data_IF_593100242042
#
_entry.id   IF_593100242042
#
_cell.length_a   1.000
_cell.length_b   1.000
_cell.length_c   1.000
_cell.angle_alpha   90.00
_cell.angle_beta   90.00
_cell.angle_gamma   90.00
#
_symmetry.space_group_name_H-M   'P 1'
#
loop_
_entity.id
_entity.type
_entity.pdbx_description
1 polymer ?
#
# COMPACT_ATOMS: atom_id res chain seq x y z
N UNK A 1 25.41 59.35 -68.46
CA UNK A 1 24.22 59.94 -68.00
C UNK A 1 23.42 59.16 -67.68
N UNK A 2 23.38 58.86 -66.47
CA UNK A 2 22.94 57.31 -65.97
C UNK A 2 21.14 57.50 -66.45
N UNK A 3 20.81 56.39 -66.88
CA UNK A 3 19.25 56.29 -67.05
C UNK A 3 18.51 56.69 -66.18
N UNK A 4 17.59 57.40 -65.96
CA UNK A 4 16.55 57.41 -64.93
C UNK A 4 16.04 56.17 -65.37
N UNK A 5 15.34 55.51 -66.10
CA UNK A 5 14.63 54.06 -65.93
C UNK A 5 15.12 52.74 -65.40
N UNK A 6 16.88 53.01 -65.27
CA UNK A 6 17.62 51.87 -64.83
C UNK A 6 17.20 51.71 -63.22
N UNK A 7 17.21 52.89 -63.03
CA UNK A 7 17.03 53.81 -61.10
C UNK A 7 15.56 53.39 -61.08
N UNK A 8 14.76 53.21 -61.40
CA UNK A 8 13.58 52.63 -61.45
C UNK A 8 13.11 51.00 -61.70
N UNK A 9 13.81 50.74 -62.28
CA UNK A 9 13.76 48.90 -62.62
C UNK A 9 14.48 48.72 -60.77
N UNK A 10 15.48 49.33 -60.60
CA UNK A 10 16.49 48.88 -59.24
C UNK A 10 15.47 49.36 -57.83
N UNK A 11 14.45 50.28 -57.81
CA UNK A 11 13.46 50.35 -57.07
C UNK A 11 12.99 49.31 -56.86
N UNK A 12 12.11 48.69 -57.97
CA UNK A 12 11.15 47.84 -58.13
C UNK A 12 11.75 46.38 -57.40
N UNK A 13 12.89 46.45 -57.39
CA UNK A 13 13.72 44.96 -57.20
C UNK A 13 14.21 44.97 -55.88
N UNK A 14 13.19 46.50 -54.54
CA UNK A 14 13.62 46.30 -53.45
C UNK A 14 12.18 45.73 -52.66
N UNK A 15 11.53 45.10 -53.16
CA UNK A 15 10.24 43.91 -52.61
C UNK A 15 10.22 43.21 -52.67
N UNK A 16 11.41 42.17 -52.35
CA UNK A 16 10.65 40.80 -51.49
C UNK A 16 10.62 41.09 -50.47
N UNK A 17 9.43 41.31 -50.14
CA UNK A 17 8.97 41.01 -48.62
C UNK A 17 9.24 39.41 -48.56
N UNK A 18 10.37 39.33 -47.63
CA UNK A 18 10.13 37.94 -46.97
C UNK A 18 9.08 38.03 -45.63
N UNK A 19 8.26 36.63 -45.81
CA UNK A 19 7.01 36.57 -45.30
C UNK A 19 7.73 36.75 -44.05
N UNK A 20 6.80 37.48 -42.98
CA UNK A 20 7.24 38.04 -41.90
C UNK A 20 7.34 36.31 -41.31
N UNK A 21 9.03 36.33 -40.70
CA UNK A 21 9.39 35.14 -39.35
C UNK A 21 8.33 34.55 -39.10
N UNK A 22 7.72 33.31 -39.15
CA UNK A 22 6.62 32.42 -38.63
C UNK A 22 6.90 32.55 -37.47
N UNK A 23 5.27 33.74 -37.20
CA UNK A 23 5.84 33.40 -35.44
C UNK A 23 5.59 32.57 -34.91
N UNK A 24 6.70 31.79 -34.48
CA UNK A 24 6.33 30.17 -33.86
C UNK A 24 5.31 30.55 -32.60
N UNK A 25 5.14 31.88 -32.58
CA UNK A 25 3.76 31.73 -31.45
C UNK A 25 2.67 32.10 -32.33
N UNK A 26 1.66 31.04 -32.13
CA UNK A 26 1.02 30.90 -30.85
C UNK A 26 1.50 29.46 -30.85
N UNK A 27 2.19 29.10 -29.66
CA UNK A 27 2.22 27.81 -29.38
C UNK A 27 0.56 27.63 -28.58
N UNK A 28 0.14 27.47 -29.63
CA UNK A 28 -1.48 26.92 -29.04
C UNK A 28 -1.89 27.14 -27.41
N UNK A 29 -2.59 27.63 -26.71
CA UNK A 29 -2.62 26.93 -25.52
C UNK A 29 -2.97 25.70 -25.38
N UNK A 30 -3.53 24.47 -25.94
CA UNK A 30 -3.46 23.73 -26.06
C UNK A 30 -1.83 22.30 -25.44
N UNK A 31 -1.14 23.25 -26.23
CA UNK A 31 0.10 22.43 -25.65
C UNK A 31 0.71 22.74 -24.36
N UNK A 32 0.09 23.84 -23.50
CA UNK A 32 0.17 23.91 -22.28
C UNK A 32 -0.99 23.25 -21.42
N UNK A 33 -2.09 23.03 -22.28
CA UNK A 33 -3.02 21.82 -21.28
C UNK A 33 -2.51 20.55 -21.31
N UNK A 34 -1.80 19.76 -22.51
CA UNK A 34 -1.40 18.65 -22.62
C UNK A 34 -0.13 18.56 -21.44
N UNK A 35 0.53 20.27 -21.45
CA UNK A 35 1.74 19.84 -20.39
C UNK A 35 1.08 19.60 -18.72
N UNK A 36 0.09 20.48 -18.94
CA UNK A 36 -0.60 20.53 -17.23
C UNK A 36 -1.40 19.14 -17.36
N UNK A 37 -1.64 18.72 -18.22
CA UNK A 37 -2.42 17.26 -17.99
C UNK A 37 -0.85 15.84 -17.80
N UNK A 38 0.29 16.29 -18.37
CA UNK A 38 1.32 15.33 -18.40
C UNK A 38 1.86 15.99 -16.75
N UNK A 39 1.83 16.64 -16.50
CA UNK A 39 2.27 17.27 -14.85
C UNK A 39 1.45 16.76 -13.85
N UNK A 40 -0.09 16.44 -13.75
CA UNK A 40 -0.42 16.09 -13.54
C UNK A 40 -0.60 14.09 -13.15
N UNK A 41 -0.45 13.32 -14.50
CA UNK A 41 -0.38 12.33 -14.32
C UNK A 41 0.91 11.87 -13.45
N UNK A 42 2.18 12.69 -13.94
CA UNK A 42 3.45 12.29 -13.23
C UNK A 42 3.13 12.60 -11.78
N UNK A 43 2.28 13.64 -11.18
CA UNK A 43 2.15 14.03 -9.99
C UNK A 43 1.33 12.52 -9.11
N UNK A 44 0.04 12.09 -9.99
CA UNK A 44 -0.62 11.12 -9.51
C UNK A 44 0.29 10.01 -9.18
N UNK A 45 1.19 9.66 -10.13
CA UNK A 45 1.70 8.51 -10.67
C UNK A 45 2.77 8.59 -9.30
N UNK A 46 3.87 9.73 -9.25
CA UNK A 46 4.09 9.68 -7.83
C UNK A 46 3.66 9.73 -6.54
N UNK A 47 2.76 10.46 -6.52
CA UNK A 47 2.21 10.51 -5.32
C UNK A 47 1.13 8.80 -5.43
N UNK A 48 0.60 7.87 -5.55
CA UNK A 48 0.44 6.73 -5.26
C UNK A 48 2.09 5.49 -5.44
N UNK A 49 2.73 6.24 -6.01
CA UNK A 49 4.24 4.99 -5.61
C UNK A 49 4.24 5.38 -4.57
N UNK A 50 4.72 7.10 -4.13
CA UNK A 50 5.30 7.40 -2.53
C UNK A 50 4.00 6.58 -1.66
N UNK A 51 2.85 6.60 -1.55
CA UNK A 51 1.74 5.65 -0.73
C UNK A 51 2.25 4.43 -1.03
N UNK A 52 2.54 3.40 -1.89
CA UNK A 52 2.58 2.07 -2.04
C UNK A 52 4.16 1.91 -1.21
N UNK A 53 5.20 2.64 -1.24
CA UNK A 53 6.58 2.71 -0.90
C UNK A 53 6.48 2.89 0.43
N UNK A 54 5.67 4.01 1.17
CA UNK A 54 5.42 4.40 2.76
C UNK A 54 4.59 2.60 3.00
N UNK A 55 3.90 1.80 2.43
CA UNK A 55 3.18 0.91 2.74
C UNK A 55 4.04 -0.49 3.40
N UNK A 56 4.84 -0.71 2.01
CA UNK A 56 5.91 -1.95 2.19
C UNK A 56 7.02 -1.07 2.75
N UNK A 57 7.38 -0.45 3.60
CA UNK A 57 8.16 0.33 4.06
C UNK A 57 7.50 -0.55 5.83
N UNK A 58 6.57 -0.28 6.16
CA UNK A 58 6.12 -0.65 7.36
C UNK A 58 6.15 -2.28 7.43
N UNK A 59 5.63 -2.95 6.81
CA UNK A 59 5.87 -4.16 6.58
C UNK A 59 6.98 -4.59 7.23
N UNK A 60 8.57 -4.22 6.24
CA UNK A 60 9.38 -4.35 6.38
C UNK A 60 10.11 -3.84 8.28
N UNK A 61 9.34 -3.22 8.45
CA UNK A 61 9.89 -2.62 9.74
C UNK A 61 9.08 -3.74 10.86
N UNK A 62 8.03 -4.27 10.68
CA UNK A 62 7.27 -5.17 11.64
C UNK A 62 8.21 -6.18 11.15
N UNK A 63 8.83 -7.00 10.28
CA UNK A 63 9.41 -8.09 10.23
C UNK A 63 11.03 -7.94 11.10
N UNK A 64 11.45 -6.58 10.98
CA UNK A 64 12.81 -6.26 11.54
C UNK A 64 12.14 -6.49 13.01
N UNK A 65 11.41 -6.01 13.69
CA UNK A 65 10.48 -6.21 14.82
C UNK A 65 10.40 -7.36 15.54
N UNK A 66 10.09 -8.60 14.61
CA UNK A 66 9.64 -9.82 14.56
C UNK A 66 11.15 -10.87 14.63
N UNK A 67 11.91 -10.00 14.15
CA UNK A 67 12.95 -10.73 14.13
C UNK A 67 14.27 -10.68 15.69
N UNK A 68 13.95 -9.48 15.87
CA UNK A 68 14.20 -8.63 17.18
C UNK A 68 13.85 -9.87 18.63
N UNK A 69 12.27 -10.06 18.13
CA UNK A 69 11.61 -10.64 19.05
C UNK A 69 12.46 -12.18 19.43
N UNK A 70 12.48 -12.88 17.70
CA UNK A 70 12.68 -13.90 17.89
C UNK A 70 13.96 -14.29 18.86
N UNK A 71 15.21 -13.14 18.77
CA UNK A 71 16.25 -13.40 19.26
C UNK A 71 16.35 -12.88 20.54
N UNK A 72 15.20 -12.13 21.27
CA UNK A 72 14.81 -11.98 22.82
C UNK A 72 14.49 -12.83 23.24
N UNK A 73 15.06 -13.18 24.41
CA UNK A 73 14.38 -14.40 25.71
C UNK A 73 12.51 -13.98 26.44
N UNK A 74 12.21 -12.62 25.68
CA UNK A 74 11.40 -12.13 26.46
C UNK A 74 10.15 -12.80 26.60
N UNK A 75 9.39 -13.15 27.83
CA UNK A 75 8.31 -13.96 28.10
C UNK A 75 7.02 -13.40 27.22
N UNK A 76 6.95 -12.04 27.06
CA UNK A 76 6.06 -11.39 26.15
C UNK A 76 5.85 -11.67 24.72
N UNK A 77 6.94 -12.39 23.82
CA UNK A 77 6.98 -12.57 22.68
C UNK A 77 5.88 -13.21 21.83
N UNK A 78 5.00 -13.58 22.42
CA UNK A 78 3.50 -13.62 21.50
C UNK A 78 2.42 -12.76 21.63
N UNK A 79 2.15 -12.05 22.87
CA UNK A 79 1.79 -10.45 22.94
C UNK A 79 2.05 -9.94 22.01
N UNK A 80 3.41 -9.42 22.17
CA UNK A 80 4.02 -8.18 21.01
C UNK A 80 4.12 -8.88 19.50
N UNK A 81 4.09 -10.11 19.03
CA UNK A 81 4.44 -10.55 18.18
C UNK A 81 2.71 -10.44 17.27
N UNK A 82 2.00 -10.94 18.24
CA UNK A 82 0.04 -9.91 17.90
C UNK A 82 0.38 -8.62 17.81
N UNK A 83 0.60 -7.58 18.70
CA UNK A 83 0.56 -5.65 18.64
C UNK A 83 1.59 -5.81 17.36
N UNK A 84 2.20 -6.45 16.73
CA UNK A 84 3.14 -6.01 15.66
C UNK A 84 2.45 -6.20 14.51
N UNK A 85 2.05 -7.62 14.76
CA UNK A 85 0.44 -7.95 13.23
C UNK A 85 -0.07 -6.76 13.25
N UNK A 86 -0.95 -6.44 14.27
CA UNK A 86 -1.84 -5.18 14.59
C UNK A 86 -1.98 -4.16 14.18
N UNK A 87 -0.52 -3.86 14.56
CA UNK A 87 -0.20 -2.64 14.23
C UNK A 87 0.22 -2.72 12.62
N UNK A 88 0.90 -3.77 12.37
CA UNK A 88 1.18 -3.27 10.38
C UNK A 88 0.21 -3.87 9.59
N UNK A 89 -1.32 -3.87 10.40
CA UNK A 89 -2.45 -4.32 9.19
C UNK A 89 -3.32 -3.09 9.46
N UNK A 90 -3.05 -1.82 10.30
CA UNK A 90 -3.75 -0.68 10.36
C UNK A 90 -3.07 0.33 9.76
N UNK A 91 -1.85 -0.28 8.87
CA UNK A 91 -0.79 1.03 7.67
C UNK A 91 -1.55 0.27 6.35
N UNK A 92 -2.25 -1.00 6.47
CA UNK A 92 -2.92 -1.36 4.89
C UNK A 92 -4.28 -1.09 4.89
N UNK A 93 -4.79 -1.26 6.46
CA UNK A 93 -6.08 -1.35 5.94
C UNK A 93 -7.26 0.00 6.66
N UNK A 94 -7.90 0.35 6.76
CA UNK A 94 -8.91 1.46 7.20
C UNK A 94 -9.12 1.37 8.91
N UNK A 95 -8.24 1.86 9.22
CA UNK A 95 -8.75 2.30 11.13
C UNK A 95 -9.69 1.82 11.71
N UNK A 96 -11.10 2.23 10.92
CA UNK A 96 -12.59 2.16 11.09
C UNK A 96 -12.49 0.09 11.09
N UNK A 97 -12.16 0.09 10.68
CA UNK A 97 -12.20 -1.95 10.85
C UNK A 97 -11.26 -2.88 11.32
N UNK A 98 -10.19 -2.34 11.93
CA UNK A 98 -9.43 -2.75 12.57
C UNK A 98 -9.43 -2.49 14.02
N UNK A 99 -9.65 -1.27 14.41
CA UNK A 99 -9.76 -0.53 15.94
C UNK A 99 -10.64 -1.03 16.67
N UNK A 100 -12.04 -1.36 15.95
CA UNK A 100 -13.29 -2.05 16.53
C UNK A 100 -13.09 -4.08 16.43
N UNK A 101 -11.60 -3.96 16.17
CA UNK A 101 -11.81 -5.75 16.27
C UNK A 101 -11.86 -6.78 17.43
N UNK A 102 -12.36 -7.11 17.87
CA UNK A 102 -12.06 -7.73 18.72
C UNK A 102 -10.93 -9.27 18.62
N UNK A 103 -10.17 -9.89 19.27
CA UNK A 103 -9.67 -11.20 19.42
C UNK A 103 -10.04 -12.50 18.51
N UNK A 104 -10.98 -12.34 18.15
CA UNK A 104 -11.80 -13.44 17.73
C UNK A 104 -12.07 -13.55 15.85
N UNK A 105 -12.29 -11.93 16.06
CA UNK A 105 -12.22 -11.24 14.73
C UNK A 105 -10.88 -11.48 14.01
N UNK A 106 -10.44 -10.67 14.90
CA UNK A 106 -8.92 -10.90 13.94
C UNK A 106 -8.08 -11.97 13.75
N UNK A 107 -8.60 -13.54 14.30
CA UNK A 107 -8.08 -14.69 14.62
C UNK A 107 -9.08 -14.85 12.51
N UNK A 108 -10.27 -14.35 12.74
CA UNK A 108 -10.89 -14.95 11.26
C UNK A 108 -10.27 -14.14 10.38
N UNK A 109 -9.85 -13.13 10.72
CA UNK A 109 -9.33 -12.28 9.84
C UNK A 109 -7.95 -12.82 9.43
N UNK A 110 -7.19 -13.59 9.94
CA UNK A 110 -5.95 -14.25 9.83
C UNK A 110 -5.96 -15.29 9.13
N UNK A 111 -7.42 -16.19 9.30
CA UNK A 111 -7.06 -17.30 8.33
C UNK A 111 -8.51 -17.00 7.00
N UNK A 112 -8.67 -15.80 6.88
CA UNK A 112 -9.27 -15.14 5.67
C UNK A 112 -8.27 -15.07 4.42
N UNK A 113 -7.17 -14.40 5.63
CA UNK A 113 -6.13 -13.97 4.51
C UNK A 113 -4.59 -14.84 4.47
N UNK A 114 -4.54 -15.58 5.13
CA UNK A 114 -3.67 -16.65 4.86
C UNK A 114 -4.38 -18.27 5.40
N UNK A 115 -5.12 -18.20 4.86
CA UNK A 115 -5.41 -20.16 5.21
C UNK A 115 -4.32 -20.99 5.03
N UNK A 116 -3.07 -20.67 4.21
CA UNK A 116 -2.62 -21.79 3.64
C UNK A 116 -1.15 -21.68 4.31
N UNK A 117 -1.10 -20.25 5.08
CA UNK A 117 0.33 -20.15 5.95
C UNK A 117 -0.32 -20.23 7.67
N UNK A 118 -1.06 -19.99 8.04
CA UNK A 118 -1.69 -20.43 9.36
C UNK A 118 -1.60 -21.52 9.75
N UNK A 119 -1.54 -22.44 10.67
CA UNK A 119 -1.88 -23.32 11.49
C UNK A 119 -2.83 -23.10 12.31
N UNK A 120 -4.02 -24.42 12.58
CA UNK A 120 -5.37 -24.27 12.86
C UNK A 120 -4.65 -23.95 14.81
N UNK A 121 -3.77 -24.67 15.21
CA UNK A 121 -3.39 -25.06 16.80
C UNK A 121 -2.43 -22.95 16.66
N UNK A 122 -1.75 -22.95 15.61
CA UNK A 122 -1.46 -21.42 16.01
C UNK A 122 -2.75 -20.25 15.82
N UNK A 123 -3.55 -20.58 15.75
CA UNK A 123 -4.85 -19.82 15.45
C UNK A 123 -5.26 -19.82 16.37
N UNK A 124 -5.73 -20.44 17.47
CA UNK A 124 -5.70 -21.11 18.61
C UNK A 124 -5.53 -20.54 19.91
N UNK A 125 -3.52 -20.69 19.79
CA UNK A 125 -2.80 -20.09 20.39
C UNK A 125 -3.04 -18.81 20.51
N UNK A 126 -3.44 -17.82 19.29
CA UNK A 126 -3.75 -16.31 19.28
C UNK A 126 -5.05 -15.50 20.13
N UNK A 127 -6.30 -16.81 19.53
CA UNK A 127 -7.26 -16.49 20.59
C UNK A 127 -6.85 -16.93 21.82
N UNK A 128 -6.33 -17.37 22.66
CA UNK A 128 -6.33 -18.20 23.98
C UNK A 128 -5.02 -17.16 24.33
N UNK A 129 -4.42 -16.98 23.77
CA UNK A 129 -2.66 -16.03 24.10
C UNK A 129 -2.65 -14.95 24.25
N UNK A 130 -3.66 -14.44 24.77
CA UNK A 130 -4.12 -12.64 25.57
C UNK A 130 -3.50 -13.27 26.52
N UNK A 131 -4.14 -14.28 27.30
CA UNK A 131 -4.09 -14.52 28.96
C UNK A 131 -3.59 -16.02 29.11
N UNK A 132 -2.82 -16.99 27.97
CA UNK A 132 -1.90 -17.88 28.46
C UNK A 132 -0.55 -17.53 28.58
N UNK A 133 0.14 -18.15 29.69
CA UNK A 133 1.25 -18.12 29.94
C UNK A 133 2.28 -18.31 28.83
N UNK A 134 3.44 -17.93 28.50
CA UNK A 134 3.94 -18.11 26.79
C UNK A 134 5.13 -18.73 27.77
N UNK A 135 5.46 -19.31 28.91
CA UNK A 135 6.43 -20.32 29.49
C UNK A 135 6.14 -21.66 29.58
N UNK A 136 5.00 -21.85 28.76
CA UNK A 136 4.45 -23.36 28.83
C UNK A 136 4.46 -23.65 27.04
N UNK A 137 5.05 -22.84 26.46
CA UNK A 137 5.43 -23.02 24.93
C UNK A 137 6.61 -23.34 24.41
N UNK A 138 6.67 -24.54 23.98
CA UNK A 138 8.08 -24.83 23.41
C UNK A 138 8.79 -24.16 22.66
N UNK A 139 10.15 -24.16 22.40
CA UNK A 139 10.68 -23.05 21.68
C UNK A 139 10.53 -23.58 20.03
N UNK A 140 10.49 -24.91 20.04
CA UNK A 140 9.69 -25.46 18.07
C UNK A 140 8.83 -24.44 17.70
N UNK A 141 7.51 -24.89 18.73
CA UNK A 141 6.46 -24.25 18.56
C UNK A 141 6.49 -22.76 18.36
N UNK A 142 7.43 -21.89 19.09
CA UNK A 142 7.66 -20.88 19.18
C UNK A 142 8.27 -20.23 17.61
N UNK A 143 9.25 -20.79 17.66
CA UNK A 143 9.56 -20.47 15.69
C UNK A 143 8.95 -20.97 15.01
N UNK A 144 7.99 -21.48 15.02
CA UNK A 144 6.89 -22.25 13.94
C UNK A 144 6.02 -20.85 13.87
N UNK A 145 5.48 -20.22 15.15
CA UNK A 145 4.58 -19.24 14.72
C UNK A 145 5.28 -18.36 14.43
N UNK A 146 6.72 -17.80 14.85
CA UNK A 146 6.87 -16.66 14.18
C UNK A 146 7.53 -16.28 12.83
N UNK A 147 7.85 -17.76 12.57
CA UNK A 147 7.84 -17.92 10.89
C UNK A 147 6.69 -18.13 10.04
N UNK A 148 5.50 -18.35 10.35
CA UNK A 148 3.89 -18.53 10.00
C UNK A 148 3.84 -16.90 10.35
N UNK A 149 4.08 -16.13 10.93
CA UNK A 149 3.92 -14.60 11.16
C UNK A 149 5.01 -13.53 10.27
N UNK A 150 5.62 -14.21 10.14
CA UNK A 150 7.10 -13.56 8.95
C UNK A 150 6.00 -13.72 7.68
N UNK A 151 5.35 -14.84 7.49
CA UNK A 151 5.16 -15.08 6.16
C UNK A 151 3.91 -14.25 5.72
N UNK A 152 3.05 -14.01 6.83
CA UNK A 152 1.97 -13.62 6.20
C UNK A 152 2.29 -12.44 6.32
N UNK A 153 3.38 -11.73 6.92
CA UNK A 153 3.57 -9.71 7.23
C UNK A 153 4.29 -9.66 5.75
N UNK A 154 5.04 -10.51 5.18
CA UNK A 154 5.68 -10.54 4.02
C UNK A 154 4.37 -10.52 2.75
N UNK A 155 3.42 -11.16 3.24
CA UNK A 155 2.29 -11.38 1.91
C UNK A 155 1.09 -10.10 2.27
N UNK A 156 1.28 -9.71 3.51
CA UNK A 156 0.35 -8.02 3.55
C UNK A 156 -0.10 -7.47 2.49
N UNK A 157 0.90 -6.79 1.52
CA UNK A 157 1.17 -6.00 0.98
C UNK A 157 0.91 -6.36 -0.51
N UNK A 158 0.33 -7.62 -0.87
CA UNK A 158 -0.89 -8.04 -1.58
C UNK A 158 -1.67 -8.15 -1.72
N UNK A 159 -2.77 -8.06 -0.20
CA UNK A 159 -3.59 -7.97 0.39
C UNK A 159 -4.04 -7.11 -0.69
N UNK A 160 -5.12 -6.71 -1.51
CA UNK A 160 -5.81 -5.52 -1.84
C UNK A 160 -6.85 -5.09 -1.43
N UNK A 161 -7.39 -5.88 -0.52
CA UNK A 161 -8.78 -5.68 0.67
C UNK A 161 -8.99 -6.65 1.41
N UNK A 162 -9.27 -5.90 2.61
CA UNK A 162 -10.01 -7.09 3.64
C UNK A 162 -11.06 -7.88 3.28
N UNK A 163 -11.42 -8.69 3.36
CA UNK A 163 -12.87 -9.95 3.09
C UNK A 163 -13.60 -8.64 3.64
N UNK A 164 -14.91 -8.72 3.99
CA UNK A 164 -15.85 -7.90 3.56
C UNK A 164 -16.16 -8.79 4.81
N UNK A 165 -16.17 -8.15 6.08
CA UNK A 165 -16.41 -9.08 7.57
C UNK A 165 -18.55 -8.94 7.22
N UNK A 166 -18.41 -10.57 6.84
CA UNK A 166 -20.06 -10.91 6.54
C UNK A 166 -20.01 -11.55 7.65
N UNK A 167 -20.98 -10.72 8.58
CA UNK A 167 -22.08 -10.90 9.83
C UNK A 167 -22.73 -12.07 9.93
N UNK A 168 -22.59 -12.49 8.59
CA UNK A 168 -23.15 -14.23 8.73
C UNK A 168 -22.18 -15.04 10.01
N UNK A 169 -20.78 -15.14 10.07
CA UNK A 169 -20.22 -15.80 10.73
C UNK A 169 -20.72 -15.44 11.88
N UNK A 170 -20.29 -14.03 12.40
CA UNK A 170 -21.19 -13.42 13.83
C UNK A 170 -22.65 -13.93 14.05
N UNK A 171 -23.29 -14.12 13.40
CA UNK A 171 -24.72 -15.06 13.72
C UNK A 171 -24.50 -16.40 13.89
N UNK A 172 -23.47 -16.96 13.17
CA UNK A 172 -23.68 -18.76 13.12
C UNK A 172 -22.79 -18.86 14.83
N UNK A 173 -21.87 -17.96 15.12
CA UNK A 173 -21.02 -17.96 16.20
C UNK A 173 -22.07 -18.12 17.55
N UNK A 174 -23.12 -16.88 17.17
CA UNK A 174 -24.21 -16.42 18.40
C UNK A 174 -25.19 -17.54 18.13
N UNK A 175 -25.90 -18.40 17.43
CA UNK A 175 -26.61 -18.86 17.24
C UNK A 175 -26.65 -20.22 17.77
N UNK A 176 -25.61 -20.76 17.87
CA UNK A 176 -25.24 -22.21 18.42
C UNK A 176 -25.34 -22.89 19.84
N UNK A 177 -26.24 -21.35 20.52
CA UNK A 177 -26.37 -21.34 22.20
C UNK A 177 -28.03 -21.58 22.41
N UNK A 178 -28.78 -21.44 21.35
CA UNK A 178 -30.24 -21.90 21.78
C UNK A 178 -30.55 -23.42 21.19
N UNK A 179 -30.22 -24.48 21.38
CA UNK A 179 -31.05 -25.31 21.48
C UNK A 179 -31.34 -26.12 22.60
N UNK A 180 -31.33 -26.08 23.91
CA UNK A 180 -31.98 -26.78 24.78
C UNK A 180 -33.49 -26.50 25.00
#
# INVERSE_FOLDING_TARGET
MANPQQAQLLEQLRDIHLPDDVSWWPLAIGWWVVLAIIIAVITLLIAKAIVQQRRKRYARFALIELEDIKHSDNKDWLIQTHQIMRRASLCYFPKSQVASMDTKHWVILLYQTGSDIWTQQNLQLLEEGVYRNPDTIDSEHKEQFLQEASLWLNNLPHLKQLPAFTESFAMEAQGGQSHV
#
